data_IF_734320704340
#
_entry.id   IF_734320704340
#
_cell.length_a   1.000
_cell.length_b   1.000
_cell.length_c   1.000
_cell.angle_alpha   90.00
_cell.angle_beta   90.00
_cell.angle_gamma   90.00
#
_symmetry.space_group_name_H-M   'P 1'
#
loop_
_entity.id
_entity.type
_entity.pdbx_description
1 polymer ?
#
# COMPACT_ATOMS: atom_id res chain seq x y z
N UNK A 1 -8.58 -13.79 -5.64
CA UNK A 1 -8.38 -12.04 -5.84
C UNK A 1 -9.27 -11.12 -7.31
N UNK A 2 -8.96 -12.38 -8.67
CA UNK A 2 -8.92 -11.52 -9.56
C UNK A 2 -10.45 -12.11 -9.66
N UNK A 3 -10.89 -13.31 -9.59
CA UNK A 3 -12.08 -13.50 -9.34
C UNK A 3 -13.45 -12.61 -8.65
N UNK A 4 -12.95 -11.87 -7.88
CA UNK A 4 -13.40 -11.13 -6.51
C UNK A 4 -13.36 -9.60 -7.62
N UNK A 5 -12.59 -9.26 -8.13
CA UNK A 5 -12.57 -7.84 -8.53
C UNK A 5 -13.25 -8.00 -9.73
N UNK A 6 -13.28 -9.09 -10.73
CA UNK A 6 -14.31 -9.53 -11.35
C UNK A 6 -15.70 -8.77 -11.01
N UNK A 7 -16.05 -9.87 -9.92
CA UNK A 7 -17.56 -9.44 -9.48
C UNK A 7 -17.57 -8.57 -8.86
N UNK A 8 -17.10 -7.56 -8.13
CA UNK A 8 -17.30 -6.22 -7.88
C UNK A 8 -17.50 -5.50 -9.17
N UNK A 9 -16.61 -5.41 -9.95
CA UNK A 9 -16.62 -4.67 -11.46
C UNK A 9 -18.17 -4.68 -11.69
N UNK A 10 -18.46 -6.48 -12.13
CA UNK A 10 -19.75 -6.60 -12.51
C UNK A 10 -21.04 -5.98 -11.89
N UNK A 11 -20.99 -6.20 -10.18
CA UNK A 11 -21.67 -5.47 -9.20
C UNK A 11 -21.65 -3.67 -9.52
N UNK A 12 -20.70 -3.09 -9.93
CA UNK A 12 -20.73 -2.06 -10.73
C UNK A 12 -20.33 -0.72 -9.26
N UNK A 13 -19.35 -1.72 -8.51
CA UNK A 13 -18.86 -0.85 -7.58
C UNK A 13 -17.57 0.27 -8.72
N UNK A 14 -17.83 1.40 -8.03
CA UNK A 14 -16.93 2.81 -8.59
C UNK A 14 -15.84 2.24 -8.43
N UNK A 15 -15.21 2.08 -7.01
CA UNK A 15 -13.99 2.08 -6.12
C UNK A 15 -13.86 0.69 -5.45
N UNK A 16 -12.79 -0.01 -5.68
CA UNK A 16 -12.47 -1.26 -5.06
C UNK A 16 -10.60 -0.56 -4.45
N UNK A 17 -10.60 -1.20 -2.95
CA UNK A 17 -9.19 -1.15 -2.83
C UNK A 17 -8.51 -2.48 -1.95
N UNK A 18 -7.60 -2.74 -3.44
CA UNK A 18 -6.96 -3.57 -3.23
C UNK A 18 -5.58 -3.87 -1.93
N UNK A 19 -5.89 -4.20 -0.79
CA UNK A 19 -3.96 -4.61 0.49
C UNK A 19 -3.73 -5.36 0.31
N UNK A 20 -2.19 -5.48 -0.55
CA UNK A 20 -1.66 -6.75 -0.86
C UNK A 20 -0.30 -6.39 -0.87
N UNK A 21 0.53 -6.51 0.59
CA UNK A 21 1.90 -6.68 1.02
C UNK A 21 2.95 -6.57 -0.20
N UNK A 22 2.36 -8.22 -0.92
CA UNK A 22 3.34 -8.40 -1.95
C UNK A 22 2.93 -7.78 -3.52
N UNK A 23 2.05 -7.12 -3.87
CA UNK A 23 1.26 -7.08 -5.11
C UNK A 23 2.67 -6.49 -5.96
N UNK A 24 3.89 -6.19 -5.76
CA UNK A 24 4.66 -6.26 -6.94
C UNK A 24 5.37 -7.16 -7.02
N UNK A 25 5.63 -8.27 -5.99
CA UNK A 25 6.31 -8.70 -5.83
C UNK A 25 5.61 -10.48 -6.91
N UNK A 26 4.40 -10.00 -6.35
CA UNK A 26 3.30 -11.17 -6.79
C UNK A 26 3.00 -11.03 -8.79
N UNK A 27 3.64 -9.71 -9.09
CA UNK A 27 3.45 -9.22 -10.49
C UNK A 27 2.03 -8.70 -10.59
N UNK A 28 1.46 -8.22 -9.82
CA UNK A 28 -0.55 -8.37 -9.78
C UNK A 28 -0.57 -6.38 -10.46
N UNK A 29 0.29 -5.75 -10.58
CA UNK A 29 0.21 -4.68 -11.14
C UNK A 29 -0.85 -4.62 -12.48
N UNK A 30 -0.90 -5.80 -13.32
CA UNK A 30 -1.82 -5.86 -14.28
C UNK A 30 -3.46 -6.21 -13.67
N UNK A 31 -3.69 -6.18 -12.40
CA UNK A 31 -4.84 -6.22 -12.13
C UNK A 31 -5.20 -5.32 -11.46
N UNK A 32 -4.89 -3.87 -11.11
CA UNK A 32 -5.37 -2.63 -10.96
C UNK A 32 -4.89 -1.74 -11.79
N UNK A 33 -5.35 -0.41 -11.96
CA UNK A 33 -5.79 0.65 -12.67
C UNK A 33 -4.83 1.75 -11.97
N UNK A 34 -4.22 1.60 -10.55
CA UNK A 34 -3.32 2.30 -10.01
C UNK A 34 -2.75 1.70 -8.67
N UNK A 35 -1.42 2.06 -8.67
CA UNK A 35 -0.33 1.33 -7.44
C UNK A 35 -0.15 2.69 -6.81
N UNK A 36 -0.75 2.30 -5.16
CA UNK A 36 -0.71 3.26 -4.10
C UNK A 36 0.57 2.39 -3.56
N UNK A 37 1.51 3.30 -2.69
CA UNK A 37 2.95 3.06 -2.12
C UNK A 37 2.99 3.79 -0.81
N UNK A 38 2.91 2.93 0.44
CA UNK A 38 3.67 3.91 1.32
C UNK A 38 5.06 3.77 1.65
N UNK A 39 5.72 4.69 2.12
CA UNK A 39 7.03 4.66 2.47
C UNK A 39 7.26 5.03 3.72
N UNK A 40 8.08 4.97 3.98
CA UNK A 40 8.74 5.08 5.78
C UNK A 40 10.24 4.84 5.80
N UNK A 41 11.18 5.60 6.54
CA UNK A 41 12.30 4.90 7.29
C UNK A 41 12.69 3.62 7.78
N UNK A 42 13.24 2.78 7.46
CA UNK A 42 13.30 1.62 7.76
C UNK A 42 13.21 1.81 9.75
N UNK A 43 13.98 2.13 10.29
CA UNK A 43 14.18 1.98 11.71
C UNK A 43 12.68 2.81 12.19
N UNK A 44 12.00 3.43 11.41
CA UNK A 44 10.54 3.71 12.04
C UNK A 44 10.13 2.83 12.18
N UNK A 45 9.60 1.87 10.82
CA UNK A 45 9.01 0.79 10.44
C UNK A 45 9.26 -0.28 11.70
N UNK A 46 10.68 -0.70 12.05
CA UNK A 46 10.80 -1.48 12.83
C UNK A 46 10.20 -1.36 14.12
N UNK A 47 10.56 0.24 14.60
CA UNK A 47 9.81 0.62 15.69
C UNK A 47 8.23 0.71 15.82
N UNK A 48 7.51 0.41 14.69
CA UNK A 48 6.48 0.67 14.66
C UNK A 48 5.22 -1.44 14.91
N UNK A 49 6.63 -1.72 13.87
CA UNK A 49 6.23 -3.07 14.11
C UNK A 49 6.24 -3.95 15.85
N UNK A 50 7.62 -3.55 16.72
CA UNK A 50 8.34 -3.61 17.85
C UNK A 50 6.89 -3.65 18.83
N UNK A 51 6.12 -2.23 18.36
CA UNK A 51 4.93 -1.73 19.30
C UNK A 51 3.78 -2.27 19.14
N UNK A 52 3.43 -2.37 17.45
CA UNK A 52 2.40 -3.10 17.52
C UNK A 52 2.12 -4.21 17.68
N UNK A 53 2.84 -5.29 16.97
CA UNK A 53 2.90 -6.84 16.35
C UNK A 53 3.64 -7.68 17.76
N UNK A 54 4.48 -6.73 18.34
CA UNK A 54 5.31 -8.18 19.28
C UNK A 54 6.37 -8.47 18.67
N UNK A 55 6.81 -8.64 17.66
CA UNK A 55 8.10 -9.39 17.11
C UNK A 55 9.34 -9.11 17.74
N UNK A 56 10.14 -10.13 17.44
CA UNK A 56 11.68 -9.70 17.68
C UNK A 56 12.00 -8.51 16.77
N UNK A 57 13.05 -8.46 16.73
CA UNK A 57 13.99 -7.45 15.77
C UNK A 57 14.22 -8.10 14.33
N UNK A 58 14.91 -9.75 14.77
CA UNK A 58 15.08 -10.35 13.59
C UNK A 58 13.56 -10.51 12.62
N UNK A 59 12.78 -10.37 13.22
CA UNK A 59 11.69 -11.30 12.56
C UNK A 59 11.01 -10.04 12.02
N UNK A 60 10.81 -9.06 12.76
CA UNK A 60 10.44 -7.45 12.12
C UNK A 60 11.83 -7.15 10.87
N UNK A 61 12.93 -7.33 11.05
CA UNK A 61 13.68 -7.31 9.73
C UNK A 61 13.53 -7.90 8.49
N UNK A 62 13.14 -9.63 8.59
CA UNK A 62 13.16 -10.74 7.95
C UNK A 62 11.92 -10.32 6.96
N UNK A 63 10.79 -9.50 7.91
CA UNK A 63 9.73 -9.38 6.97
C UNK A 63 9.44 -7.73 5.99
N UNK A 64 10.49 -6.92 6.73
CA UNK A 64 10.84 -5.71 6.08
C UNK A 64 11.70 -6.14 4.45
N UNK A 65 12.95 -7.04 5.15
CA UNK A 65 14.29 -7.56 3.80
C UNK A 65 13.43 -8.76 3.24
N UNK A 66 12.01 -9.25 2.98
CA UNK A 66 11.63 -10.00 2.33
C UNK A 66 10.53 -9.48 0.95
N UNK A 67 10.48 -8.05 1.26
CA UNK A 67 9.71 -7.23 0.17
C UNK A 67 10.79 -6.70 -0.41
N UNK A 68 10.20 -5.91 -1.85
CA UNK A 68 11.35 -5.18 -2.33
C UNK A 68 11.19 -3.77 -2.07
N UNK A 69 12.90 -3.03 -1.99
CA UNK A 69 13.11 -1.96 -1.03
C UNK A 69 12.32 -1.00 -1.69
N UNK A 70 12.02 -0.22 -0.64
CA UNK A 70 11.14 1.32 -1.03
C UNK A 70 11.51 1.55 -1.99
N UNK A 71 12.71 2.07 -2.54
CA UNK A 71 13.52 2.65 -4.07
C UNK A 71 12.99 1.92 -4.83
N UNK A 72 12.82 0.45 -5.39
CA UNK A 72 11.79 -0.27 -6.03
C UNK A 72 10.35 -0.27 -6.38
N UNK A 73 10.06 -0.24 -5.29
CA UNK A 73 8.32 -0.17 -5.11
C UNK A 73 8.03 1.35 -5.57
N UNK A 74 8.68 2.18 -4.89
CA UNK A 74 8.27 3.50 -5.67
C UNK A 74 8.00 3.64 -7.72
N UNK A 75 9.63 3.23 -8.27
CA UNK A 75 9.27 3.30 -9.75
C UNK A 75 8.13 2.52 -9.85
N UNK A 76 7.07 1.76 -9.41
CA UNK A 76 6.06 1.37 -9.48
C UNK A 76 4.98 1.75 -9.35
N UNK A 77 5.00 2.59 -8.40
CA UNK A 77 3.64 3.44 -7.82
C UNK A 77 3.38 4.90 -8.46
N UNK A 78 1.98 5.06 -8.68
CA UNK A 78 0.96 5.70 -9.24
C UNK A 78 1.30 7.01 -8.34
N UNK A 79 0.81 6.53 -6.97
CA UNK A 79 0.77 6.85 -6.11
C UNK A 79 2.25 7.06 -4.70
N UNK A 80 2.86 7.75 -4.53
CA UNK A 80 3.72 7.18 -3.25
C UNK A 80 2.69 8.49 -2.05
N UNK A 81 2.68 7.46 -0.91
CA UNK A 81 2.42 8.02 0.75
C UNK A 81 3.59 8.01 1.27
N UNK A 82 4.16 9.02 1.97
CA UNK A 82 5.04 9.42 2.91
C UNK A 82 3.93 8.67 4.44
N UNK A 83 4.76 8.18 4.97
CA UNK A 83 3.85 7.43 6.34
C UNK A 83 4.91 8.30 7.69
N UNK A 84 6.26 8.93 7.53
CA UNK A 84 6.51 9.64 8.54
C UNK A 84 5.97 11.03 8.73
N UNK A 85 4.82 10.63 8.84
CA UNK A 85 4.04 11.90 9.57
C UNK A 85 3.22 11.39 10.86
N UNK A 86 2.53 12.65 11.67
CA UNK A 86 1.45 12.30 12.25
C UNK A 86 0.15 11.13 11.70
N UNK A 87 -0.56 10.23 12.24
CA UNK A 87 -2.23 9.86 11.53
C UNK A 87 -3.03 10.96 11.37
N UNK A 88 -3.11 12.43 11.51
CA UNK A 88 -3.65 12.83 11.62
C UNK A 88 -3.09 13.76 9.89
N UNK A 89 -2.21 14.10 10.21
CA UNK A 89 -1.39 14.66 8.84
C UNK A 89 -1.37 13.37 7.46
N UNK A 90 -1.45 12.06 7.90
CA UNK A 90 -2.03 10.91 6.70
C UNK A 90 -2.65 10.97 6.67
N UNK A 91 -4.05 10.81 7.58
CA UNK A 91 -5.72 10.90 6.82
C UNK A 91 -5.97 12.29 5.78
N UNK A 92 -5.26 13.44 6.19
CA UNK A 92 -5.63 14.69 5.35
C UNK A 92 -4.97 14.53 4.31
N UNK A 93 -3.49 13.90 4.11
CA UNK A 93 -2.84 13.72 2.93
C UNK A 93 -3.77 12.79 1.93
N UNK A 94 -4.70 11.52 2.58
CA UNK A 94 -4.69 10.66 1.74
C UNK A 94 -5.72 10.82 1.09
N UNK A 95 -6.96 11.95 2.07
CA UNK A 95 -8.49 12.16 2.04
C UNK A 95 -8.09 13.68 0.77
N UNK A 96 -6.92 14.02 0.61
CA UNK A 96 -6.71 15.19 -0.73
C UNK A 96 -6.46 14.15 -2.01
N UNK A 97 -5.17 12.77 -1.99
CA UNK A 97 -5.13 12.11 -3.13
C UNK A 97 -6.50 11.48 -3.37
N UNK A 98 -7.43 10.78 -2.50
CA UNK A 98 -8.55 10.33 -2.44
C UNK A 98 -9.37 11.29 -3.57
N UNK A 99 -9.43 12.72 -3.53
CA UNK A 99 -10.05 13.34 -4.22
C UNK A 99 -10.29 13.97 -5.38
N UNK A 100 -8.84 13.75 -5.43
CA UNK A 100 -7.89 13.50 -7.09
C UNK A 100 -8.36 12.74 -8.10
N UNK A 101 -7.99 11.66 -7.42
CA UNK A 101 -8.22 10.01 -8.40
C UNK A 101 -9.34 9.91 -8.51
N UNK A 102 -10.82 10.34 -8.05
CA UNK A 102 -12.03 10.27 -7.63
C UNK A 102 -12.97 10.18 -9.06
N UNK A 103 -12.37 9.54 -10.15
CA UNK A 103 -13.22 9.07 -11.40
C UNK A 103 -13.03 7.72 -12.13
N UNK A 104 -13.84 7.13 -11.28
CA UNK A 104 -13.84 5.20 -11.31
C UNK A 104 -12.99 4.41 -11.41
N UNK A 105 -12.08 4.03 -10.68
CA UNK A 105 -10.72 3.28 -10.43
C UNK A 105 -10.62 1.98 -9.37
N UNK A 106 -10.35 1.26 -10.35
CA UNK A 106 -9.85 -0.29 -8.91
C UNK A 106 -8.52 0.18 -8.51
N UNK A 107 -8.52 0.30 -7.30
CA UNK A 107 -7.35 0.21 -6.94
C UNK A 107 -7.00 -1.13 -5.77
#
# INVERSE_FOLDING_TARGET
VKAQLEEERRRGVDVVVLEAPLLLEAGWTSFVDEVWVTVAPEPMVLRRLKKKVGLSEQESLARIRSQLPSEERIKHADVVIDTDCSLEELRARVGELWQEGSGSLII
#
